data_IF_591265064526
#
_entry.id   IF_591265064526
#
_cell.length_a   1.000
_cell.length_b   1.000
_cell.length_c   1.000
_cell.angle_alpha   90.00
_cell.angle_beta   90.00
_cell.angle_gamma   90.00
#
_symmetry.space_group_name_H-M   'P 1'
#
loop_
_entity.id
_entity.type
_entity.pdbx_description
1 polymer ?
#
# COMPACT_ATOMS: atom_id res chain seq x y z
N UNK A 1 19.53 74.83 34.95
CA UNK A 1 18.63 73.88 35.48
C UNK A 1 19.18 72.71 35.05
N UNK A 2 19.95 72.02 36.57
CA UNK A 2 20.15 72.18 37.37
C UNK A 2 18.85 71.09 38.40
N UNK A 3 19.49 69.79 38.87
CA UNK A 3 18.95 69.26 40.16
C UNK A 3 17.82 68.11 39.25
N UNK A 4 18.31 66.42 39.34
CA UNK A 4 18.63 65.77 40.67
C UNK A 4 17.69 64.83 41.03
N UNK A 5 17.56 63.31 41.49
CA UNK A 5 16.74 62.39 42.00
C UNK A 5 15.92 63.07 43.12
N UNK A 6 14.83 61.51 43.38
CA UNK A 6 15.46 60.36 43.68
C UNK A 6 13.56 59.71 44.02
N UNK A 7 13.52 59.07 44.94
CA UNK A 7 12.26 57.91 44.49
C UNK A 7 11.13 57.29 45.77
N UNK A 8 10.32 56.69 45.10
CA UNK A 8 9.76 56.42 46.79
C UNK A 8 9.08 54.73 46.47
N UNK A 9 9.90 53.48 46.80
CA UNK A 9 9.31 53.09 48.59
C UNK A 9 8.27 51.66 47.56
N UNK A 10 9.20 50.43 47.71
CA UNK A 10 8.51 49.49 49.15
C UNK A 10 7.22 48.95 49.44
N UNK A 11 6.85 48.08 49.04
CA UNK A 11 6.07 47.26 49.92
C UNK A 11 5.83 45.70 50.21
N UNK A 12 6.40 45.15 50.86
CA UNK A 12 6.86 43.89 50.83
C UNK A 12 5.47 43.37 51.86
N UNK A 13 5.37 41.93 51.27
CA UNK A 13 4.72 41.36 51.69
C UNK A 13 5.34 39.48 51.01
N UNK A 14 6.02 38.80 52.28
CA UNK A 14 6.53 37.46 52.42
C UNK A 14 5.47 36.53 52.36
N UNK A 15 5.15 35.71 51.79
CA UNK A 15 4.90 34.19 52.30
C UNK A 15 5.74 33.33 51.67
N UNK A 16 6.52 32.68 52.68
CA UNK A 16 6.98 31.22 52.37
C UNK A 16 6.54 30.27 52.13
N UNK A 17 6.56 29.63 51.33
CA UNK A 17 5.60 28.31 51.35
C UNK A 17 6.52 27.08 50.74
N UNK A 18 7.71 26.71 51.16
CA UNK A 18 8.71 25.31 51.10
C UNK A 18 7.64 24.33 51.09
N UNK A 19 8.12 23.84 49.28
CA UNK A 19 7.75 22.42 49.18
C UNK A 19 8.64 21.48 47.95
N UNK A 20 9.38 20.54 48.24
CA UNK A 20 9.68 19.40 48.07
C UNK A 20 10.21 20.10 46.44
N UNK A 21 11.57 19.43 45.91
CA UNK A 21 12.72 19.18 44.96
C UNK A 21 11.66 17.75 44.51
N UNK A 22 10.80 17.83 43.97
CA UNK A 22 10.84 15.91 43.35
C UNK A 22 11.58 15.93 41.77
N UNK A 23 12.76 14.97 42.64
CA UNK A 23 13.70 14.88 41.23
C UNK A 23 12.59 14.08 40.21
N UNK A 24 11.87 14.36 39.63
CA UNK A 24 11.20 13.52 38.20
C UNK A 24 12.66 12.58 37.93
N UNK A 25 12.57 11.25 38.10
CA UNK A 25 13.41 10.29 37.15
C UNK A 25 12.56 10.86 36.05
N UNK A 26 13.18 11.58 34.87
CA UNK A 26 12.46 11.43 33.78
C UNK A 26 12.97 9.41 33.15
N UNK A 27 10.96 9.04 33.17
CA UNK A 27 11.17 7.82 32.35
C UNK A 27 10.71 9.17 30.91
N UNK A 28 12.16 8.62 30.27
CA UNK A 28 12.26 8.86 28.70
C UNK A 28 11.42 7.57 28.36
N UNK A 29 10.02 8.07 28.33
CA UNK A 29 9.12 7.08 27.35
C UNK A 29 9.98 7.01 25.87
N UNK A 30 9.97 5.74 25.76
CA UNK A 30 10.20 5.77 24.13
C UNK A 30 10.16 7.26 23.33
N UNK A 31 10.73 7.25 22.33
CA UNK A 31 10.05 8.73 21.86
C UNK A 31 10.13 7.51 20.35
N UNK A 32 8.16 7.68 20.23
CA UNK A 32 7.48 6.78 19.44
C UNK A 32 8.53 7.57 17.80
N UNK A 33 9.29 6.95 17.03
CA UNK A 33 9.81 7.10 16.25
C UNK A 33 8.44 8.08 15.82
N UNK A 34 8.41 8.70 14.78
CA UNK A 34 7.43 9.14 13.84
C UNK A 34 7.25 8.29 13.13
N UNK A 35 5.87 7.08 12.50
CA UNK A 35 5.90 6.25 11.62
C UNK A 35 6.57 6.40 10.07
N UNK A 36 7.46 5.71 9.77
CA UNK A 36 8.06 5.76 8.63
C UNK A 36 6.64 5.45 7.64
N UNK A 37 6.42 6.65 6.89
CA UNK A 37 5.92 6.19 5.16
C UNK A 37 6.36 5.60 4.89
N UNK A 38 5.75 4.13 4.64
CA UNK A 38 6.58 3.09 3.43
C UNK A 38 5.54 3.40 2.35
N UNK A 39 6.52 4.00 1.17
CA UNK A 39 5.48 3.43 -0.13
C UNK A 39 6.72 2.76 -1.34
N UNK A 40 5.86 2.15 -1.18
CA UNK A 40 6.33 0.59 -2.18
C UNK A 40 6.38 1.35 -3.36
N UNK A 41 6.58 2.61 -3.75
CA UNK A 41 7.34 2.80 -5.38
C UNK A 41 6.10 2.98 -6.31
N UNK A 42 4.78 2.97 -5.84
CA UNK A 42 3.88 3.35 -6.78
C UNK A 42 3.69 5.08 -7.41
N UNK A 43 4.26 5.41 -8.38
CA UNK A 43 3.85 7.00 -8.59
C UNK A 43 2.54 7.44 -8.74
N UNK A 44 2.50 8.18 -8.03
CA UNK A 44 1.49 9.03 -7.67
C UNK A 44 0.81 10.34 -7.97
N UNK A 45 0.14 10.20 -8.62
CA UNK A 45 -0.52 11.63 -9.53
C UNK A 45 -1.38 11.98 -9.58
N UNK A 46 -2.35 12.86 -9.39
CA UNK A 46 -4.27 13.71 -9.87
C UNK A 46 -4.08 13.80 -11.00
N UNK A 47 -5.24 13.82 -11.27
CA UNK A 47 -6.16 14.32 -12.55
C UNK A 47 -6.74 15.89 -12.31
N UNK A 48 -5.79 16.84 -13.04
CA UNK A 48 -6.17 18.01 -13.40
C UNK A 48 -7.60 18.43 -14.21
N UNK A 49 -7.54 17.98 -15.23
CA UNK A 49 -7.94 18.12 -16.27
C UNK A 49 -7.58 17.61 -17.37
N UNK A 50 -8.88 17.11 -18.38
CA UNK A 50 -8.15 16.79 -19.92
C UNK A 50 -7.16 17.45 -20.49
N UNK A 51 -6.06 16.70 -21.33
CA UNK A 51 -4.77 17.41 -22.21
C UNK A 51 -5.48 17.83 -23.60
N UNK A 52 -6.13 16.78 -23.96
CA UNK A 52 -6.61 17.11 -25.21
C UNK A 52 -7.63 16.21 -25.48
N UNK A 53 -9.21 16.94 -26.30
CA UNK A 53 -10.35 15.84 -26.71
C UNK A 53 -10.21 15.54 -28.01
N UNK A 54 -11.13 14.34 -28.04
CA UNK A 54 -11.34 14.03 -29.49
C UNK A 54 -12.77 13.87 -29.51
N UNK A 55 -12.87 13.84 -31.05
CA UNK A 55 -14.42 13.79 -31.53
C UNK A 55 -15.26 12.41 -30.65
N UNK A 56 -16.63 12.85 -30.57
CA UNK A 56 -17.45 11.84 -29.97
C UNK A 56 -17.33 10.61 -30.80
N UNK A 57 -17.14 9.34 -30.51
CA UNK A 57 -17.31 8.33 -31.09
C UNK A 57 -18.87 7.43 -30.58
N UNK A 58 -19.64 6.56 -31.21
CA UNK A 58 -20.32 5.76 -31.00
C UNK A 58 -20.18 4.41 -30.98
N UNK A 59 -19.86 3.53 -29.56
CA UNK A 59 -19.66 3.02 -28.54
C UNK A 59 -20.72 1.67 -28.30
N UNK A 60 -20.69 0.60 -28.47
CA UNK A 60 -22.15 -0.54 -28.09
C UNK A 60 -23.34 0.36 -28.44
N UNK A 61 -23.54 1.33 -29.10
CA UNK A 61 -24.46 2.25 -29.53
C UNK A 61 -24.97 3.89 -28.89
N UNK A 62 -23.88 3.63 -27.85
CA UNK A 62 -23.63 5.17 -27.03
C UNK A 62 -22.73 5.62 -27.81
N UNK A 63 -23.02 7.26 -27.52
CA UNK A 63 -22.26 8.35 -27.79
C UNK A 63 -21.02 8.37 -26.42
N UNK A 64 -19.84 8.55 -26.54
CA UNK A 64 -19.11 8.44 -25.90
C UNK A 64 -17.61 9.60 -26.42
N UNK A 65 -17.65 10.27 -25.40
CA UNK A 65 -16.56 11.20 -25.42
C UNK A 65 -14.97 10.61 -25.57
N UNK A 66 -14.37 11.12 -26.12
CA UNK A 66 -12.71 10.72 -26.12
C UNK A 66 -11.97 11.51 -25.82
N UNK A 67 -11.08 11.52 -24.90
CA UNK A 67 -9.86 12.27 -24.19
C UNK A 67 -8.53 11.69 -24.26
N UNK A 68 -7.38 12.63 -24.46
CA UNK A 68 -6.43 12.45 -23.68
C UNK A 68 -6.23 13.33 -22.20
N UNK A 69 -6.36 11.96 -21.32
CA UNK A 69 -5.92 12.92 -19.64
C UNK A 69 -4.77 13.50 -19.32
N UNK A 70 -4.67 14.52 -18.62
CA UNK A 70 -3.26 14.85 -17.93
C UNK A 70 -2.99 14.42 -16.89
N UNK A 71 -1.99 13.04 -16.45
CA UNK A 71 -2.02 13.19 -15.20
C UNK A 71 -0.83 13.80 -13.98
N UNK A 72 -0.76 14.49 -13.07
CA UNK A 72 0.27 15.22 -12.38
C UNK A 72 0.91 14.50 -11.64
N UNK A 73 1.68 14.43 -11.68
CA UNK A 73 2.69 13.75 -10.56
C UNK A 73 2.91 14.84 -9.56
N UNK A 74 3.46 14.58 -8.50
CA UNK A 74 3.66 15.46 -7.30
C UNK A 74 4.75 16.16 -7.17
N UNK A 75 5.63 15.91 -7.95
CA UNK A 75 7.01 16.89 -8.31
C UNK A 75 6.26 18.03 -9.67
N UNK A 76 5.45 17.67 -10.08
CA UNK A 76 4.79 19.00 -11.08
C UNK A 76 4.79 18.18 -12.36
N UNK A 77 5.13 17.20 -12.94
CA UNK A 77 5.99 16.15 -13.93
C UNK A 77 4.25 15.83 -14.91
N UNK A 78 3.75 16.31 -15.80
CA UNK A 78 2.96 16.06 -16.59
C UNK A 78 2.68 14.15 -17.24
N UNK A 79 1.93 13.73 -16.94
CA UNK A 79 1.45 12.40 -17.75
C UNK A 79 0.30 12.30 -18.75
N UNK A 80 0.52 12.09 -20.00
CA UNK A 80 -0.22 12.12 -20.83
C UNK A 80 -1.02 10.50 -21.14
N UNK A 81 -2.39 9.94 -20.85
CA UNK A 81 -3.01 8.66 -20.36
C UNK A 81 -4.39 8.89 -21.01
N UNK A 82 -4.62 7.66 -21.47
CA UNK A 82 -6.22 6.92 -22.29
C UNK A 82 -6.61 5.92 -20.93
N UNK A 83 -8.66 6.86 -21.28
CA UNK A 83 -9.21 5.92 -20.43
C UNK A 83 -9.11 4.37 -20.54
N UNK A 84 -8.98 3.61 -19.79
CA UNK A 84 -8.98 1.93 -20.02
C UNK A 84 -10.18 1.40 -19.70
N UNK A 85 -11.40 2.12 -18.88
CA UNK A 85 -12.38 1.78 -17.75
C UNK A 85 -13.60 2.48 -19.24
N UNK A 86 -14.22 2.12 -19.69
CA UNK A 86 -15.31 2.52 -19.73
C UNK A 86 -16.96 2.69 -19.25
N UNK A 87 -16.91 2.19 -18.12
CA UNK A 87 -18.19 1.81 -17.61
C UNK A 87 -18.01 2.61 -16.46
N UNK A 88 -17.01 3.69 -16.06
CA UNK A 88 -16.89 4.12 -14.89
C UNK A 88 -16.35 5.40 -15.37
N UNK A 89 -17.15 6.60 -14.89
CA UNK A 89 -16.66 8.28 -15.11
C UNK A 89 -15.48 8.48 -14.17
N UNK A 90 -15.09 9.51 -14.91
CA UNK A 90 -13.48 10.14 -14.47
C UNK A 90 -14.29 11.09 -13.32
N UNK A 91 -13.20 11.52 -12.15
CA UNK A 91 -13.67 12.21 -10.79
C UNK A 91 -12.43 13.66 -11.09
N UNK A 92 -12.74 14.66 -11.09
CA UNK A 92 -11.75 15.64 -10.83
C UNK A 92 -11.45 16.17 -9.86
N UNK A 93 -9.71 16.26 -10.05
CA UNK A 93 -9.17 15.88 -8.91
C UNK A 93 -8.56 14.72 -7.94
N UNK A 94 -9.05 13.66 -8.87
CA UNK A 94 -8.82 12.69 -8.28
C UNK A 94 -7.20 12.24 -8.11
N UNK A 95 -7.21 11.30 -6.58
CA UNK A 95 -5.47 11.13 -7.18
C UNK A 95 -5.30 9.37 -7.74
N UNK A 96 -4.82 9.22 -8.31
CA UNK A 96 -4.41 7.89 -9.00
C UNK A 96 -2.67 7.12 -8.52
N UNK A 97 -2.80 6.30 -8.38
CA UNK A 97 -0.98 5.47 -7.99
C UNK A 97 -0.77 4.43 -9.38
N UNK A 98 0.11 4.51 -9.85
CA UNK A 98 1.10 3.63 -10.55
C UNK A 98 0.43 1.94 -10.16
N UNK A 99 -0.39 0.99 -11.22
CA UNK A 99 -0.45 -0.37 -10.46
C UNK A 99 -0.01 -1.41 -12.00
N UNK A 100 0.00 -2.37 -11.78
CA UNK A 100 -0.26 -3.38 -12.60
C UNK A 100 -1.61 -3.46 -13.40
N UNK A 101 -1.45 -4.15 -14.50
CA UNK A 101 -2.85 -4.58 -15.13
C UNK A 101 -3.17 -5.94 -14.67
N UNK A 102 -2.72 -6.69 -13.80
CA UNK A 102 -3.22 -7.45 -13.23
C UNK A 102 -3.88 -7.04 -11.84
N UNK A 103 -4.00 -6.17 -11.91
CA UNK A 103 -4.87 -5.21 -10.76
C UNK A 103 -6.20 -4.31 -11.44
N UNK A 104 -6.32 -4.75 -12.35
CA UNK A 104 -7.08 -3.84 -13.21
C UNK A 104 -8.25 -4.04 -12.64
N UNK A 105 -9.38 -3.11 -11.93
CA UNK A 105 -10.47 -3.17 -11.85
C UNK A 105 -11.94 -3.40 -12.62
N UNK A 106 -10.91 -3.49 -13.82
CA UNK A 106 -12.08 -3.04 -15.35
C UNK A 106 -13.19 -4.73 -15.27
N UNK A 107 -14.47 -4.42 -15.37
CA UNK A 107 -15.16 -5.68 -15.58
C UNK A 107 -14.96 -5.67 -16.73
N UNK A 108 -14.97 -7.69 -16.89
CA UNK A 108 -15.16 -8.40 -17.98
C UNK A 108 -13.99 -9.13 -17.81
N UNK A 109 -14.19 -10.39 -18.48
CA UNK A 109 -13.52 -11.60 -19.21
C UNK A 109 -12.60 -10.86 -20.51
N UNK A 110 -12.49 -9.75 -20.62
CA UNK A 110 -11.92 -9.16 -21.88
C UNK A 110 -11.12 -8.35 -21.23
N UNK A 111 -9.92 -8.14 -20.75
CA UNK A 111 -8.89 -7.18 -21.00
C UNK A 111 -7.52 -8.46 -21.71
N UNK A 112 -7.05 -7.74 -22.89
CA UNK A 112 -5.87 -8.19 -23.85
C UNK A 112 -5.26 -7.07 -23.44
N UNK A 113 -4.10 -7.16 -22.55
CA UNK A 113 -3.20 -5.99 -22.10
C UNK A 113 -1.73 -5.81 -23.10
N UNK A 114 -1.26 -7.09 -23.75
CA UNK A 114 -0.49 -7.15 -25.00
C UNK A 114 -1.03 -5.93 -26.32
N UNK A 115 -2.22 -6.56 -26.66
CA UNK A 115 -2.86 -5.58 -27.11
C UNK A 115 -2.83 -4.61 -27.40
N UNK A 116 -3.42 -3.57 -26.48
CA UNK A 116 -3.52 -2.37 -26.08
C UNK A 116 -1.88 -1.79 -25.44
N UNK A 117 -1.02 -2.39 -25.02
CA UNK A 117 0.30 -1.82 -25.33
C UNK A 117 0.98 -1.73 -26.59
N UNK A 118 0.18 -2.46 -27.24
CA UNK A 118 0.63 -2.56 -29.21
C UNK A 118 -0.15 -1.37 -29.56
N UNK A 119 -1.48 -1.15 -29.07
CA UNK A 119 -1.69 -0.05 -29.64
C UNK A 119 -0.96 1.42 -29.14
N UNK A 120 -1.02 1.63 -28.21
CA UNK A 120 0.17 2.73 -27.47
C UNK A 120 1.15 2.88 -28.21
N UNK A 121 1.50 2.08 -28.49
CA UNK A 121 2.92 2.37 -29.21
C UNK A 121 2.83 2.38 -31.10
N UNK A 122 1.62 2.19 -31.40
CA UNK A 122 1.56 2.11 -33.09
C UNK A 122 -0.13 3.10 -32.70
N UNK A 123 -0.47 4.03 -32.35
CA UNK A 123 -0.91 4.78 -31.92
C UNK A 123 -0.75 6.37 -31.84
N UNK A 124 -1.77 7.38 -31.60
CA UNK A 124 -1.91 8.76 -31.59
C UNK A 124 -1.54 8.58 -29.73
N UNK A 125 -0.24 9.96 -29.41
CA UNK A 125 0.01 10.19 -30.44
C UNK A 125 1.80 9.83 -30.51
N UNK A 126 2.30 8.75 -30.69
CA UNK A 126 3.48 8.12 -30.72
C UNK A 126 3.75 7.99 -32.02
N UNK A 127 2.61 7.76 -32.57
CA UNK A 127 2.12 7.76 -34.43
C UNK A 127 1.56 9.42 -34.63
N UNK A 128 1.83 10.06 -35.51
CA UNK A 128 1.21 10.92 -36.05
C UNK A 128 0.07 11.03 -36.18
N UNK A 129 -1.28 11.67 -36.41
CA UNK A 129 -2.69 11.61 -37.03
C UNK A 129 -2.40 11.07 -37.96
N UNK A 130 -1.19 12.30 -39.34
CA UNK A 130 -1.08 11.91 -40.82
C UNK A 130 -0.94 11.11 -40.86
N UNK A 131 0.47 10.18 -40.22
CA UNK A 131 1.16 8.77 -40.63
C UNK A 131 -0.32 7.50 -40.20
N UNK A 132 -1.28 7.92 -39.06
CA UNK A 132 -2.10 7.02 -39.15
C UNK A 132 -3.41 6.57 -40.04
N UNK A 133 -3.16 7.56 -40.35
CA UNK A 133 -4.09 7.75 -41.50
C UNK A 133 -3.70 7.26 -42.67
N UNK A 134 -2.71 7.23 -43.11
CA UNK A 134 -1.66 6.40 -44.33
C UNK A 134 -1.38 5.44 -44.00
N UNK A 135 -1.10 4.72 -42.75
CA UNK A 135 -1.35 3.52 -42.27
C UNK A 135 -2.51 2.54 -42.37
N UNK A 136 -3.67 3.06 -42.17
CA UNK A 136 -4.82 2.93 -42.13
C UNK A 136 -5.35 3.15 -43.73
N UNK A 137 -4.58 3.30 -44.68
CA UNK A 137 -5.17 3.43 -45.79
C UNK A 137 -6.15 4.39 -46.44
N UNK A 138 -6.39 5.50 -45.46
CA UNK A 138 -7.14 6.26 -45.65
C UNK A 138 -7.19 7.40 -46.76
N UNK A 139 -8.50 7.10 -47.91
CA UNK A 139 -8.80 7.69 -49.42
C UNK A 139 -8.55 9.42 -49.03
N UNK A 140 -8.02 10.28 -50.04
CA UNK A 140 -7.95 11.59 -49.87
C UNK A 140 -8.88 12.42 -49.72
N UNK A 141 -10.23 11.99 -49.45
CA UNK A 141 -10.98 12.51 -49.20
C UNK A 141 -11.00 12.94 -47.38
N UNK A 142 -11.04 11.47 -46.98
CA UNK A 142 -11.19 11.11 -45.58
C UNK A 142 -9.76 11.98 -44.53
N UNK A 143 -8.46 11.24 -45.45
CA UNK A 143 -7.29 11.96 -44.80
C UNK A 143 -7.00 13.52 -44.32
N UNK A 144 -8.00 14.25 -45.42
CA UNK A 144 -7.91 15.59 -45.39
C UNK A 144 -8.63 16.43 -44.13
N UNK A 145 -9.39 15.23 -43.60
CA UNK A 145 -10.42 15.24 -42.41
C UNK A 145 -10.03 14.72 -40.77
N UNK A 146 -9.05 13.91 -41.07
CA UNK A 146 -8.41 13.17 -40.10
C UNK A 146 -6.71 13.69 -39.35
N UNK A 147 -7.37 14.43 -38.22
CA UNK A 147 -6.35 15.78 -37.23
C UNK A 147 -6.43 14.71 -36.09
N UNK A 148 -5.90 15.57 -35.16
CA UNK A 148 -5.35 14.75 -33.89
C UNK A 148 -6.54 14.63 -33.17
N UNK A 149 -7.57 14.52 -33.12
CA UNK A 149 -9.52 14.74 -32.59
C UNK A 149 -9.76 13.58 -33.34
N UNK A 150 -9.60 13.27 -34.35
CA UNK A 150 -9.98 11.79 -34.57
C UNK A 150 -8.91 10.82 -34.63
N UNK A 151 -8.16 10.93 -34.56
CA UNK A 151 -6.52 10.18 -33.91
C UNK A 151 -7.08 9.69 -32.69
N UNK A 152 -7.06 10.57 -31.66
CA UNK A 152 -7.02 10.52 -30.41
C UNK A 152 -8.58 9.72 -30.50
N UNK A 153 -9.75 9.92 -31.26
CA UNK A 153 -10.64 9.05 -30.91
C UNK A 153 -10.87 8.07 -31.62
N UNK A 154 -9.87 7.70 -32.63
CA UNK A 154 -10.11 6.19 -33.13
C UNK A 154 -9.11 5.35 -32.21
N UNK A 155 -8.20 5.85 -31.67
CA UNK A 155 -7.00 5.15 -30.54
C UNK A 155 -7.81 5.04 -29.27
N UNK A 156 -8.24 5.90 -28.76
CA UNK A 156 -9.73 5.57 -27.46
C UNK A 156 -10.61 4.13 -27.63
N UNK A 157 -11.07 4.46 -28.89
CA UNK A 157 -12.18 3.30 -29.50
C UNK A 157 -11.58 1.87 -29.34
N UNK A 158 -10.30 2.09 -29.90
CA UNK A 158 -9.48 0.95 -30.05
C UNK A 158 -8.69 0.19 -28.83
N UNK A 159 -8.55 0.89 -27.82
CA UNK A 159 -8.01 0.48 -26.90
C UNK A 159 -10.00 -0.13 -25.69
N UNK A 160 -10.66 1.09 -26.53
CA UNK A 160 -11.94 0.30 -25.22
C UNK A 160 -11.76 -1.16 -25.82
N UNK A 161 -11.98 -0.95 -27.49
CA UNK A 161 -12.18 -2.87 -27.97
C UNK A 161 -11.33 -4.05 -26.87
N UNK A 162 -10.12 -3.78 -26.53
CA UNK A 162 -9.61 -4.89 -25.85
C UNK A 162 -9.56 -4.89 -24.22
N UNK A 163 -9.95 -3.38 -23.98
CA UNK A 163 -9.98 -3.61 -22.52
C UNK A 163 -11.65 -3.61 -22.16
N UNK A 164 -12.83 -3.30 -22.52
CA UNK A 164 -14.09 -3.61 -22.36
C UNK A 164 -14.85 -4.57 -23.18
N UNK A 165 -14.17 -5.43 -23.99
CA UNK A 165 -14.89 -5.73 -25.28
C UNK A 165 -15.86 -4.83 -26.38
N UNK A 166 -15.50 -3.84 -26.19
CA UNK A 166 -16.37 -2.94 -26.88
C UNK A 166 -16.44 -2.22 -28.37
N UNK A 167 -16.89 -2.34 -29.47
CA UNK A 167 -17.42 -2.12 -30.76
C UNK A 167 -17.77 -0.77 -31.01
N UNK A 168 -16.65 0.03 -32.06
CA UNK A 168 -16.99 1.56 -32.21
C UNK A 168 -17.79 0.94 -33.84
N UNK A 169 -18.71 2.19 -33.57
CA UNK A 169 -19.63 1.86 -34.96
C UNK A 169 -20.20 3.45 -35.37
N UNK A 170 -19.26 3.76 -36.48
CA UNK A 170 -19.85 4.96 -37.28
C UNK A 170 -20.34 5.16 -38.31
N UNK A 171 -21.17 6.37 -38.44
CA UNK A 171 -20.84 7.21 -39.76
C UNK A 171 -19.46 7.40 -39.88
N UNK A 172 -18.85 7.11 -40.78
CA UNK A 172 -17.08 7.45 -41.16
C UNK A 172 -17.17 8.65 -42.56
N UNK A 173 -17.39 9.77 -41.87
CA UNK A 173 -17.12 10.99 -42.49
C UNK A 173 -15.75 11.66 -42.52
N UNK A 174 -14.88 11.63 -42.20
CA UNK A 174 -13.76 11.15 -41.60
C UNK A 174 -12.31 10.73 -41.56
N UNK A 175 -12.65 9.27 -41.17
CA UNK A 175 -12.22 8.24 -41.21
C UNK A 175 -11.65 7.30 -40.07
N UNK A 176 -11.90 7.78 -38.51
CA UNK A 176 -11.82 7.63 -37.48
C UNK A 176 -12.50 5.77 -37.25
N UNK A 177 -13.39 5.26 -38.14
CA UNK A 177 -13.88 4.20 -37.77
C UNK A 177 -12.89 2.97 -39.06
N UNK A 178 -12.02 3.79 -40.14
CA UNK A 178 -11.20 3.41 -40.87
C UNK A 178 -10.13 3.02 -39.92
N UNK A 179 -9.31 3.91 -39.47
CA UNK A 179 -8.05 4.08 -38.25
C UNK A 179 -8.69 2.88 -37.34
N UNK A 180 -9.96 2.94 -36.66
CA UNK A 180 -10.07 2.10 -35.65
C UNK A 180 -10.07 0.99 -36.25
N UNK A 181 -10.67 0.42 -37.34
CA UNK A 181 -10.43 -1.38 -37.70
C UNK A 181 -9.18 -1.93 -38.20
N UNK A 182 -8.26 -0.56 -39.02
CA UNK A 182 -6.76 -0.84 -38.81
C UNK A 182 -5.78 -1.53 -37.05
N UNK A 183 -6.39 -0.06 -36.29
CA UNK A 183 -5.41 -0.70 -35.08
C UNK A 183 -6.15 -1.88 -34.08
N UNK A 184 -7.46 -2.19 -34.32
CA UNK A 184 -7.72 -3.36 -33.70
C UNK A 184 -7.84 -4.92 -34.92
N UNK A 185 -7.20 -4.65 -36.00
CA UNK A 185 -7.01 -5.90 -37.05
C UNK A 185 -5.36 -5.85 -37.03
N UNK A 186 -4.79 -4.98 -36.34
CA UNK A 186 -3.35 -5.30 -36.68
C UNK A 186 -2.69 -5.57 -35.13
N UNK A 187 -3.28 -5.29 -34.25
CA UNK A 187 -3.05 -5.66 -32.83
C UNK A 187 -2.69 -6.69 -32.58
N UNK A 188 -1.59 -6.74 -32.53
CA UNK A 188 -0.58 -8.37 -31.73
C UNK A 188 -0.29 -8.49 -30.40
N UNK A 189 -0.45 -9.70 -29.64
CA UNK A 189 -0.36 -9.67 -28.07
C UNK A 189 0.88 -9.36 -27.86
N UNK A 190 1.22 -8.50 -27.24
CA UNK A 190 2.65 -8.60 -26.85
C UNK A 190 3.14 -8.97 -25.25
N UNK A 191 4.20 -9.96 -25.39
CA UNK A 191 4.28 -10.65 -24.23
C UNK A 191 4.73 -10.28 -23.09
N UNK A 192 4.68 -8.61 -22.82
CA UNK A 192 5.48 -7.81 -21.70
C UNK A 192 4.72 -6.72 -21.73
N UNK A 193 3.95 -6.21 -20.53
CA UNK A 193 3.84 -4.97 -20.12
C UNK A 193 5.48 -3.88 -19.64
N UNK A 194 5.28 -2.90 -19.87
CA UNK A 194 5.99 -2.27 -19.18
C UNK A 194 6.38 -2.69 -17.55
N UNK A 195 7.45 -2.65 -16.77
CA UNK A 195 7.85 -3.11 -15.97
C UNK A 195 7.33 -1.67 -14.56
N UNK A 196 7.40 -1.80 -13.50
CA UNK A 196 7.04 -0.26 -12.31
C UNK A 196 7.94 0.30 -12.75
N UNK A 197 7.85 2.00 -12.69
CA UNK A 197 8.87 2.89 -12.82
C UNK A 197 9.75 2.82 -11.81
N UNK A 198 9.32 2.63 -10.19
CA UNK A 198 10.07 1.73 -9.52
C UNK A 198 9.17 1.24 -8.50
N UNK A 199 10.00 0.40 -7.77
CA UNK A 199 9.23 -0.50 -6.79
C UNK A 199 10.05 -0.81 -5.59
N UNK A 200 9.46 -1.36 -4.64
CA UNK A 200 10.04 -1.92 -3.12
C UNK A 200 8.80 -2.84 -2.77
N UNK A 201 9.11 -4.01 -2.88
CA UNK A 201 7.88 -4.64 -2.22
C UNK A 201 8.90 -6.13 -1.48
N UNK A 202 8.40 -6.15 -0.04
CA UNK A 202 7.20 -5.62 0.48
C UNK A 202 7.41 -3.86 0.91
N UNK A 203 6.72 -3.48 1.29
CA UNK A 203 6.80 -2.14 1.77
C UNK A 203 7.80 -1.85 3.59
N UNK A 204 7.33 -3.19 3.90
CA UNK A 204 7.80 -3.05 5.39
C UNK A 204 7.99 -4.87 5.88
N UNK A 205 9.48 -4.99 6.77
CA UNK A 205 9.31 -6.39 7.51
C UNK A 205 9.74 -5.85 8.93
N UNK A 206 9.46 -7.33 9.79
CA UNK A 206 9.64 -7.32 10.99
C UNK A 206 10.89 -8.57 11.02
N UNK A 207 11.88 -8.41 12.45
CA UNK A 207 12.42 -9.11 12.58
C UNK A 207 13.13 -9.21 14.12
N UNK A 208 14.54 -9.65 14.36
CA UNK A 208 15.17 -9.85 15.79
C UNK A 208 16.34 -9.34 15.42
N UNK A 209 16.80 -8.34 16.52
CA UNK A 209 18.31 -7.62 16.15
C UNK A 209 19.30 -9.08 16.23
N UNK A 210 20.41 -8.67 15.51
CA UNK A 210 21.40 -9.73 15.05
C UNK A 210 20.77 -10.13 13.68
N UNK A 211 19.72 -10.08 13.02
CA UNK A 211 19.58 -10.99 12.11
C UNK A 211 19.35 -9.51 10.86
N UNK A 212 19.38 -10.32 9.04
CA UNK A 212 19.04 -9.57 7.95
C UNK A 212 17.44 -9.42 7.93
N UNK A 213 17.04 -8.42 8.17
CA UNK A 213 15.77 -8.21 8.42
C UNK A 213 14.86 -8.06 6.97
N UNK A 214 13.89 -8.94 6.16
CA UNK A 214 13.35 -8.80 4.85
C UNK A 214 13.78 -9.70 4.06
N UNK A 215 13.20 -9.28 2.57
CA UNK A 215 13.12 -9.92 1.23
C UNK A 215 13.17 -8.50 0.55
N UNK A 216 13.37 -7.90 0.14
CA UNK A 216 12.85 -6.55 0.03
C UNK A 216 13.85 -6.42 -1.95
N UNK A 217 12.63 -7.14 -2.89
CA UNK A 217 12.70 -6.85 -4.27
C UNK A 217 12.66 -5.66 -4.47
N UNK A 218 13.86 -5.24 -4.88
CA UNK A 218 13.79 -3.57 -5.98
C UNK A 218 13.61 -4.05 -7.90
N UNK A 219 11.97 -3.24 -7.89
CA UNK A 219 11.88 -3.23 -9.32
C UNK A 219 12.49 -1.36 -9.87
N UNK A 220 12.72 -1.68 -11.06
CA UNK A 220 13.18 -0.31 -11.50
C UNK A 220 12.89 -0.27 -12.61
N UNK A 221 12.38 0.79 -13.51
CA UNK A 221 13.01 1.41 -15.45
C UNK A 221 13.87 1.94 -15.65
N UNK A 222 14.85 2.47 -14.51
CA UNK A 222 16.06 2.87 -14.31
C UNK A 222 17.45 1.49 -14.71
N UNK A 223 18.09 1.79 -16.18
CA UNK A 223 19.42 1.35 -16.40
C UNK A 223 20.60 1.06 -15.48
N UNK A 224 20.17 2.24 -14.97
CA UNK A 224 21.50 2.71 -14.16
C UNK A 224 21.26 2.16 -12.62
N UNK A 225 22.65 2.13 -11.87
CA UNK A 225 22.28 1.87 -10.45
C UNK A 225 21.63 2.83 -9.16
N UNK A 226 20.74 2.98 -8.80
CA UNK A 226 20.13 3.57 -8.02
C UNK A 226 21.26 3.65 -6.65
N UNK A 227 21.36 4.83 -6.12
CA UNK A 227 22.16 4.95 -4.78
C UNK A 227 20.85 5.02 -3.39
N UNK A 228 21.63 4.11 -2.49
CA UNK A 228 20.85 3.78 -1.47
C UNK A 228 21.12 4.68 -0.49
N UNK A 229 20.00 5.43 0.28
CA UNK A 229 19.60 5.78 1.47
C UNK A 229 19.17 5.93 3.20
N UNK A 230 19.99 5.16 3.92
CA UNK A 230 20.01 3.99 4.44
C UNK A 230 19.27 5.59 5.83
N UNK A 231 18.33 5.24 6.88
CA UNK A 231 17.92 6.27 8.34
C UNK A 231 17.82 4.89 9.25
N UNK A 232 18.83 5.05 10.03
CA UNK A 232 19.10 4.60 11.24
C UNK A 232 18.51 5.09 12.62
N UNK A 233 18.45 4.27 13.69
CA UNK A 233 18.34 5.30 14.68
C UNK A 233 19.89 5.54 15.71
N UNK A 234 20.24 6.69 16.33
CA UNK A 234 21.07 7.30 16.32
C UNK A 234 21.68 5.93 17.44
N UNK A 235 23.12 5.46 16.79
CA UNK A 235 23.79 4.56 17.48
C UNK A 235 24.00 3.11 17.21
N UNK A 236 22.66 2.88 16.08
CA UNK A 236 22.80 1.94 15.76
C UNK A 236 23.25 1.51 14.61
N UNK A 237 24.44 1.15 14.15
CA UNK A 237 24.89 0.56 12.88
C UNK A 237 23.99 -0.28 12.01
N UNK A 238 22.88 0.32 11.18
CA UNK A 238 22.01 -0.49 9.92
C UNK A 238 22.72 -0.73 8.77
N UNK A 239 22.77 -1.43 8.03
CA UNK A 239 23.60 -1.87 7.08
C UNK A 239 22.43 -1.88 5.53
N UNK A 240 22.18 -1.79 4.76
CA UNK A 240 21.58 -2.67 3.43
C UNK A 240 22.59 -3.86 3.40
N UNK A 241 21.97 -4.97 2.86
CA UNK A 241 23.18 -5.89 2.12
C UNK A 241 21.99 -6.69 1.02
N UNK A 242 23.17 -7.10 0.33
CA UNK A 242 22.43 -7.65 -0.60
C UNK A 242 22.20 -9.68 -0.55
N UNK A 243 20.80 -10.05 -0.60
CA UNK A 243 20.96 -11.23 -0.02
C UNK A 243 21.15 -12.44 -0.64
N UNK A 244 21.55 -12.38 -1.78
CA UNK A 244 22.51 -13.59 -2.19
C UNK A 244 23.96 -13.74 -1.95
N UNK A 245 24.67 -12.43 -1.55
CA UNK A 245 26.56 -12.47 -1.54
C UNK A 245 26.48 -12.12 0.20
N UNK A 246 25.34 -11.43 0.54
CA UNK A 246 25.15 -11.35 2.51
C UNK A 246 26.09 -9.87 2.22
N UNK A 247 26.83 -9.49 1.22
CA UNK A 247 27.56 -8.07 1.15
C UNK A 247 26.78 -6.90 1.67
N UNK A 248 27.25 -5.98 1.81
CA UNK A 248 26.83 -4.33 1.87
C UNK A 248 26.75 -4.07 0.76
N UNK A 249 25.82 -3.47 0.50
CA UNK A 249 25.51 -2.27 -0.81
C UNK A 249 25.21 -1.13 -0.52
N UNK A 250 25.61 -0.44 -1.26
CA UNK A 250 24.94 1.71 -1.88
C UNK A 250 24.35 1.83 -2.56
N UNK A 251 24.52 0.70 -3.87
CA UNK A 251 23.77 0.93 -5.14
C UNK A 251 22.93 -0.63 -5.40
N UNK A 252 21.82 0.02 -5.94
CA UNK A 252 21.11 -1.19 -6.41
C UNK A 252 20.28 -1.33 -7.67
N UNK A 253 20.18 -2.49 -8.05
CA UNK A 253 19.62 -2.39 -9.33
C UNK A 253 18.13 -3.18 -9.82
N UNK A 254 17.62 -3.13 -11.06
CA UNK A 254 16.53 -3.71 -11.13
C UNK A 254 16.49 -5.23 -11.00
N UNK A 255 15.93 -5.90 -9.76
CA UNK A 255 15.96 -7.15 -9.61
C UNK A 255 16.60 -7.57 -8.57
N UNK A 256 17.69 -6.81 -7.89
CA UNK A 256 18.09 -6.94 -6.89
C UNK A 256 16.96 -7.67 -5.40
N UNK A 257 17.60 -8.25 -4.27
CA UNK A 257 16.89 -8.66 -3.13
C UNK A 257 18.05 -8.27 -2.04
N UNK A 258 17.62 -7.36 -1.51
CA UNK A 258 17.80 -6.47 -0.56
C UNK A 258 17.19 -6.85 0.76
N UNK A 259 18.06 -6.70 1.98
CA UNK A 259 18.06 -6.52 3.33
C UNK A 259 18.18 -5.63 4.08
N UNK A 260 17.57 -5.12 5.52
CA UNK A 260 18.45 -4.19 6.52
C UNK A 260 19.06 -5.12 7.73
N UNK A 261 20.43 -5.31 7.71
CA UNK A 261 21.55 -5.98 8.58
C UNK A 261 21.28 -5.24 10.00
N UNK A 262 20.98 -6.01 11.01
CA UNK A 262 20.92 -4.95 11.93
C UNK A 262 21.62 -5.78 13.12
N UNK A 263 22.32 -5.05 13.90
CA UNK A 263 23.78 -5.54 14.89
C UNK A 263 23.01 -6.00 16.00
N UNK A 264 23.61 -7.08 16.13
CA UNK A 264 23.53 -7.78 17.28
C UNK A 264 23.65 -7.52 18.70
N UNK A 265 22.25 -7.62 19.70
CA UNK A 265 23.10 -6.53 20.83
C UNK A 265 22.07 -5.16 20.16
N UNK A 266 21.40 -4.89 19.02
CA UNK A 266 20.70 -3.45 19.34
C UNK A 266 19.61 -3.36 19.90
N UNK A 267 19.23 -1.95 20.58
CA UNK A 267 18.27 -1.66 21.29
C UNK A 267 16.83 -1.97 20.39
N UNK A 268 15.71 -2.60 20.56
CA UNK A 268 14.35 -2.54 20.12
C UNK A 268 14.50 -0.95 19.07
N UNK A 269 14.07 -1.03 18.30
CA UNK A 269 14.19 -0.23 16.87
C UNK A 269 13.62 0.07 15.39
N UNK A 270 13.38 0.85 14.58
CA UNK A 270 13.10 0.76 13.35
C UNK A 270 14.06 1.34 12.49
N UNK A 271 14.32 0.83 11.43
CA UNK A 271 15.06 1.35 10.21
C UNK A 271 14.23 1.75 8.95
N UNK A 272 15.14 2.83 8.20
CA UNK A 272 14.45 2.53 6.45
C UNK A 272 15.39 2.66 5.84
N UNK A 273 15.26 2.38 4.29
CA UNK A 273 16.12 2.84 3.55
C UNK A 273 14.89 3.56 2.44
N UNK A 274 15.24 4.66 1.28
CA UNK A 274 15.05 4.79 0.38
C UNK A 274 16.21 5.41 -0.33
N UNK A 275 15.33 4.64 -2.13
CA UNK A 275 15.73 4.83 -3.27
C UNK A 275 14.69 6.33 -3.85
N UNK A 276 15.89 7.26 -4.74
CA UNK A 276 15.24 8.03 -5.41
C UNK A 276 16.24 7.99 -6.76
N UNK A 277 15.79 7.76 -7.98
CA UNK A 277 16.02 7.91 -9.24
C UNK A 277 15.57 8.90 -10.25
N UNK A 278 15.61 9.16 -11.17
CA UNK A 278 15.02 9.20 -12.66
C UNK A 278 14.41 8.05 -13.56
N UNK A 279 13.65 7.62 -13.68
CA UNK A 279 13.21 6.81 -14.41
C UNK A 279 12.23 6.90 -15.26
N UNK A 280 12.00 6.27 -16.16
CA UNK A 280 10.90 6.30 -17.41
C UNK A 280 9.32 5.88 -16.36
N UNK A 281 8.44 6.34 -17.10
CA UNK A 281 6.87 6.21 -16.57
C UNK A 281 6.89 5.56 -18.20
N UNK A 282 6.98 4.23 -18.60
CA UNK A 282 6.56 3.94 -20.39
C UNK A 282 4.93 4.23 -20.57
N UNK A 283 5.06 4.15 -21.54
CA UNK A 283 3.50 4.43 -22.28
C UNK A 283 3.01 2.98 -21.98
N UNK A 284 1.80 2.54 -21.35
CA UNK A 284 1.01 1.38 -21.13
C UNK A 284 1.66 1.00 -19.60
N UNK A 285 1.49 1.70 -18.80
CA UNK A 285 1.54 1.39 -17.00
C UNK A 285 0.22 2.49 -16.94
N UNK A 286 -0.22 1.65 -15.74
CA UNK A 286 -1.65 1.97 -15.85
C UNK A 286 -1.50 2.90 -14.39
N UNK A 287 -2.59 3.61 -14.11
CA UNK A 287 -3.09 4.34 -13.39
C UNK A 287 -4.57 4.18 -12.58
N UNK A 288 -4.02 3.62 -11.49
CA UNK A 288 -5.81 3.29 -10.87
C UNK A 288 -5.80 4.36 -9.89
N UNK A 289 -7.72 4.29 -9.89
CA UNK A 289 -7.72 5.78 -8.79
C UNK A 289 -7.73 5.23 -7.17
N UNK A 290 -6.83 6.10 -6.44
CA UNK A 290 -6.24 5.73 -5.06
C UNK A 290 -7.61 5.50 -3.99
N UNK A 291 -9.02 6.71 -4.35
CA UNK A 291 -9.90 5.55 -3.35
C UNK A 291 -10.64 4.52 -3.86
N UNK A 292 -10.67 3.56 -2.89
CA UNK A 292 -11.81 2.21 -3.20
C UNK A 292 -13.02 2.46 -3.20
N UNK A 293 -13.62 3.42 -2.16
CA UNK A 293 -15.48 3.52 -2.06
C UNK A 293 -15.45 5.23 -3.06
N UNK A 294 -14.66 5.63 -3.71
CA UNK A 294 -14.37 6.48 -4.49
C UNK A 294 -14.07 6.35 -5.90
N UNK A 295 -14.67 5.25 -6.85
CA UNK A 295 -13.68 4.86 -7.70
C UNK A 295 -13.54 6.18 -8.79
N UNK A 296 -12.92 6.59 -9.93
CA UNK A 296 -12.83 6.75 -10.91
C UNK A 296 -12.65 6.07 -11.78
N UNK A 297 -12.61 6.42 -13.01
CA UNK A 297 -12.70 5.73 -14.20
C UNK A 297 -10.37 5.43 -14.03
N UNK A 298 -10.03 3.89 -14.61
CA UNK A 298 -8.95 3.92 -14.74
C UNK A 298 -8.00 4.46 -15.74
N UNK A 299 -6.65 4.74 -16.42
CA UNK A 299 -6.31 5.36 -16.85
C UNK A 299 -4.99 4.56 -17.70
N UNK A 300 -4.16 5.01 -18.45
CA UNK A 300 -3.11 4.30 -18.98
C UNK A 300 -2.32 5.22 -19.67
N UNK A 301 -1.51 5.15 -19.47
CA UNK A 301 -0.24 6.56 -19.92
C UNK A 301 0.21 6.20 -21.40
N UNK A 302 0.04 6.96 -22.04
CA UNK A 302 -0.10 7.33 -23.85
C UNK A 302 1.12 7.21 -24.45
N UNK A 303 2.11 7.48 -23.42
CA UNK A 303 3.65 8.05 -24.09
C UNK A 303 4.46 7.82 -22.63
N UNK A 304 6.22 7.80 -23.20
CA UNK A 304 7.56 7.28 -22.38
C UNK A 304 7.55 8.98 -21.79
N UNK A 305 7.63 9.02 -20.15
CA UNK A 305 8.27 10.09 -19.50
C UNK A 305 8.84 9.62 -19.14
N UNK A 306 10.62 10.64 -18.39
CA UNK A 306 10.98 10.82 -17.65
C UNK A 306 10.23 11.25 -16.30
N UNK A 307 11.00 10.86 -15.56
CA UNK A 307 9.83 11.41 -13.83
C UNK A 307 11.17 10.94 -12.88
N UNK A 308 11.21 12.27 -12.15
CA UNK A 308 11.64 11.86 -10.56
C UNK A 308 11.04 10.94 -10.08
N UNK A 309 11.41 9.88 -9.31
CA UNK A 309 10.64 9.25 -8.19
C UNK A 309 11.45 8.29 -7.05
N UNK A 310 10.80 8.33 -6.05
CA UNK A 310 11.09 7.61 -4.98
C UNK A 310 10.87 6.48 -4.15
N UNK A 311 11.32 5.87 -3.52
CA UNK A 311 10.49 4.27 -3.11
C UNK A 311 11.28 3.74 -1.70
N UNK A 312 11.08 3.57 -0.56
CA UNK A 312 10.94 3.30 0.55
C UNK A 312 10.74 2.08 1.19
N UNK A 313 11.21 1.51 1.67
CA UNK A 313 10.85 0.45 2.87
C UNK A 313 11.24 0.67 4.07
N UNK A 314 10.34 0.06 5.29
CA UNK A 314 11.10 -0.45 6.35
C UNK A 314 10.90 -1.41 7.25
N UNK A 315 11.53 -1.38 8.22
CA UNK A 315 12.33 -2.81 9.30
C UNK A 315 11.88 -2.63 10.65
N UNK A 316 11.57 -2.89 11.43
CA UNK A 316 11.61 -3.26 12.77
C UNK A 316 11.95 -4.14 13.23
N UNK A 317 12.52 -3.95 14.45
CA UNK A 317 13.01 -5.38 15.35
C UNK A 317 12.39 -5.44 16.55
N UNK A 318 12.86 -5.95 17.22
CA UNK A 318 12.54 -6.19 18.77
C UNK A 318 14.37 -6.36 19.35
N UNK A 319 14.45 -6.10 20.36
CA UNK A 319 15.73 -5.98 21.15
C UNK A 319 16.41 -7.39 21.86
N UNK A 320 17.02 -7.92 21.16
CA UNK A 320 17.63 -9.07 22.01
C UNK A 320 17.50 -9.04 23.21
N UNK A 321 16.95 -9.06 23.80
CA UNK A 321 16.71 -8.89 25.67
C UNK A 321 18.37 -9.38 26.04
N UNK A 322 18.90 -8.61 26.72
CA UNK A 322 19.87 -9.07 28.14
C UNK A 322 18.79 -8.93 28.76
N UNK A 323 18.34 -10.36 29.56
CA UNK A 323 17.64 -10.68 30.55
C UNK A 323 18.53 -10.07 31.62
N UNK A 324 18.41 -8.79 32.39
CA UNK A 324 18.68 -8.50 33.57
C UNK A 324 19.72 -9.56 34.43
N UNK A 325 20.62 -9.06 35.04
CA UNK A 325 21.16 -10.21 35.81
C UNK A 325 20.31 -10.56 36.59
N UNK A 326 19.82 -11.33 37.14
CA UNK A 326 18.71 -11.85 38.00
C UNK A 326 19.36 -11.56 39.33
N UNK A 327 18.28 -10.31 39.62
CA UNK A 327 19.10 -9.69 41.13
C UNK A 327 18.89 -10.75 41.92
N UNK A 328 19.80 -10.73 43.02
CA UNK A 328 19.68 -11.85 43.67
C UNK A 328 18.60 -11.51 44.82
N UNK A 329 17.68 -12.63 44.70
CA UNK A 329 16.41 -12.54 45.46
C UNK A 329 17.09 -11.68 47.27
N UNK A 330 16.70 -10.82 47.89
CA UNK A 330 16.35 -10.67 49.21
C UNK A 330 16.50 -11.76 50.17
N UNK A 331 16.98 -12.44 50.48
CA UNK A 331 16.37 -13.57 51.46
C UNK A 331 15.62 -12.78 52.80
N UNK A 332 14.35 -13.01 52.37
CA UNK A 332 13.12 -13.19 53.59
C UNK A 332 14.00 -13.78 55.07
N UNK A 333 13.58 -12.30 56.36
CA UNK A 333 14.02 -12.80 57.24
C UNK A 333 12.78 -13.85 57.82
N UNK A 334 13.78 -14.89 58.78
CA UNK A 334 12.31 -15.73 59.13
C UNK A 334 11.13 -15.00 60.68
N UNK A 335 9.67 -15.09 60.17
CA UNK A 335 8.98 -14.57 60.74
C UNK A 335 8.06 -15.83 61.45
N UNK A 336 8.28 -15.57 63.04
CA UNK A 336 7.98 -16.33 64.13
C UNK A 336 6.32 -17.17 64.03
N UNK A 337 6.05 -17.93 64.03
CA UNK A 337 4.93 -19.33 64.60
C UNK A 337 3.78 -18.79 65.51
N UNK A 338 2.84 -18.87 64.68
CA UNK A 338 1.56 -19.21 66.19
C UNK A 338 0.90 -20.47 65.55
N UNK A 339 1.09 -21.24 66.55
CA UNK A 339 0.16 -22.70 66.89
C UNK A 339 -0.91 -22.84 66.28
N UNK A 340 -0.91 -24.37 66.25
CA UNK A 340 -2.00 -24.70 65.99
C UNK A 340 -3.67 -25.04 66.87
N UNK A 341 -4.73 -25.28 65.94
CA UNK A 341 -5.09 -26.66 66.70
C UNK A 341 -6.26 -27.45 65.34
N UNK A 342 -5.46 -28.73 65.36
CA UNK A 342 -6.39 -30.12 65.40
C UNK A 342 -7.15 -30.37 64.05
N UNK A 343 -6.64 -31.43 63.59
CA UNK A 343 -7.66 -32.56 63.22
C UNK A 343 -8.72 -32.83 63.25
N UNK A 344 -9.92 -33.60 62.67
CA UNK A 344 -9.32 -35.19 62.12
C UNK A 344 -9.25 -35.60 60.67
N UNK A 345 -8.50 -36.72 60.26
CA UNK A 345 -8.98 -37.41 59.03
C UNK A 345 -10.09 -38.38 59.41
N UNK A 346 -10.45 -39.13 58.89
CA UNK A 346 -10.52 -39.68 57.15
C UNK A 346 -11.33 -40.18 56.78
N UNK A 347 -11.57 -40.54 55.35
CA UNK A 347 -12.44 -41.71 55.01
C UNK A 347 -12.55 -42.17 53.23
N UNK A 348 -11.60 -42.97 52.94
CA UNK A 348 -12.08 -42.85 51.34
C UNK A 348 -13.09 -44.07 50.74
N UNK A 349 -13.69 -43.56 49.68
CA UNK A 349 -14.79 -44.88 48.56
C UNK A 349 -15.00 -44.14 46.95
N UNK A 350 -15.35 -44.78 46.33
CA UNK A 350 -15.32 -46.11 45.66
C UNK A 350 -15.39 -46.32 44.06
N UNK A 351 -14.33 -46.35 43.36
CA UNK A 351 -14.60 -47.30 42.02
C UNK A 351 -16.18 -46.68 41.18
N UNK A 352 -16.79 -47.45 40.03
CA UNK A 352 -16.37 -47.17 38.25
C UNK A 352 -17.40 -47.51 37.87
N UNK A 353 -17.96 -47.01 36.30
CA UNK A 353 -19.28 -47.98 35.78
C UNK A 353 -18.45 -47.71 34.42
N UNK A 354 -18.92 -48.77 33.20
CA UNK A 354 -18.57 -49.28 31.81
C UNK A 354 -18.99 -48.62 30.63
N UNK A 355 -18.40 -48.66 29.70
CA UNK A 355 -19.07 -48.61 28.22
C UNK A 355 -19.77 -49.64 28.15
N UNK A 356 -20.50 -49.99 26.86
CA UNK A 356 -21.51 -50.56 26.26
C UNK A 356 -21.05 -50.82 24.78
N UNK A 357 -20.41 -52.29 24.27
CA UNK A 357 -20.33 -52.58 23.06
C UNK A 357 -21.15 -52.34 22.22
N UNK A 358 -20.70 -52.09 20.38
CA UNK A 358 -21.03 -52.52 19.47
C UNK A 358 -21.95 -53.91 18.93
N UNK A 359 -22.25 -53.80 17.85
CA UNK A 359 -21.50 -54.30 16.72
C UNK A 359 -21.95 -54.03 15.13
N UNK A 360 -21.08 -54.06 14.44
CA UNK A 360 -20.75 -54.97 13.10
C UNK A 360 -21.32 -54.75 11.52
N UNK A 361 -21.18 -53.79 10.65
CA UNK A 361 -20.25 -54.96 9.52
C UNK A 361 -20.62 -55.19 8.09
N UNK A 362 -20.22 -55.23 7.06
CA UNK A 362 -18.75 -55.14 6.67
C UNK A 362 -18.08 -54.36 5.18
N UNK A 363 -17.17 -53.92 5.42
CA UNK A 363 -16.02 -54.13 4.69
C UNK A 363 -15.84 -54.68 3.06
N UNK A 364 -14.90 -53.44 3.00
CA UNK A 364 -14.09 -53.50 1.43
C UNK A 364 -12.16 -53.19 1.62
N UNK A 365 -11.55 -53.66 1.26
CA UNK A 365 -9.64 -53.58 1.67
C UNK A 365 -9.31 -52.17 -0.05
N UNK A 366 -8.59 -51.44 0.20
CA UNK A 366 -7.39 -51.65 -0.96
C UNK A 366 -6.13 -50.45 -0.18
N UNK A 367 -5.22 -50.69 -0.14
CA UNK A 367 -4.11 -49.75 -0.10
C UNK A 367 -3.85 -48.54 0.03
N UNK A 368 -2.94 -47.91 0.95
CA UNK A 368 -2.09 -47.11 1.40
C UNK A 368 -1.59 -45.46 0.78
N UNK A 369 -0.91 -44.53 1.00
CA UNK A 369 -0.58 -43.80 2.29
C UNK A 369 -0.83 -43.52 3.17
N UNK A 370 -0.60 -42.73 4.28
CA UNK A 370 -0.74 -41.60 5.38
C UNK A 370 0.12 -40.34 4.83
N UNK A 371 -0.51 -39.42 4.66
CA UNK A 371 0.02 -37.55 4.85
C UNK A 371 -0.29 -37.52 6.28
N UNK A 372 0.68 -37.03 6.92
CA UNK A 372 1.08 -36.10 8.31
C UNK A 372 -0.54 -34.91 8.70
N UNK A 373 -1.22 -35.51 9.43
CA UNK A 373 -2.18 -34.59 9.98
C UNK A 373 -1.42 -33.00 10.58
N UNK A 374 -1.50 -31.91 10.10
CA UNK A 374 -1.63 -30.94 10.15
C UNK A 374 -3.04 -29.96 11.00
N UNK A 375 -3.67 -30.05 11.31
CA UNK A 375 -4.88 -29.18 11.59
C UNK A 375 -5.72 -29.22 12.73
N UNK A 376 -4.82 -28.55 13.73
CA UNK A 376 -5.08 -28.59 15.18
C UNK A 376 -4.89 -27.47 16.20
N UNK A 377 -4.82 -26.60 15.22
CA UNK A 377 -4.57 -24.97 16.24
C UNK A 377 -4.77 -23.69 15.65
N UNK A 378 -6.67 -24.34 15.10
CA UNK A 378 -7.25 -22.35 14.97
C UNK A 378 -8.68 -22.67 15.53
N UNK A 379 -8.99 -23.44 16.71
CA UNK A 379 -10.00 -23.33 17.57
C UNK A 379 -9.69 -22.26 18.22
N UNK A 380 -8.59 -21.98 18.82
CA UNK A 380 -8.39 -20.96 19.99
C UNK A 380 -8.65 -19.38 20.33
N UNK A 381 -8.37 -19.51 18.94
CA UNK A 381 -8.06 -17.74 18.63
C UNK A 381 -9.47 -17.06 18.21
N UNK A 382 -10.41 -18.00 17.91
CA UNK A 382 -12.33 -17.35 17.60
C UNK A 382 -13.16 -17.40 18.77
N UNK A 383 -12.51 -17.68 19.59
CA UNK A 383 -13.41 -17.17 20.97
C UNK A 383 -12.62 -15.97 22.07
N UNK A 384 -11.63 -15.75 21.54
CA UNK A 384 -10.73 -14.28 22.28
C UNK A 384 -11.42 -13.20 21.39
N UNK A 385 -12.15 -13.09 19.46
CA UNK A 385 -11.99 -12.33 19.33
C UNK A 385 -13.74 -11.71 19.69
N UNK A 386 -14.70 -13.04 19.90
CA UNK A 386 -16.21 -12.64 20.09
C UNK A 386 -16.17 -12.10 21.31
N UNK A 387 -15.67 -12.49 22.54
CA UNK A 387 -15.00 -11.77 23.56
C UNK A 387 -14.74 -10.12 24.27
N UNK A 388 -14.14 -9.75 23.35
CA UNK A 388 -13.36 -8.61 23.35
C UNK A 388 -14.51 -7.21 22.20
N UNK A 389 -15.13 -8.28 20.91
CA UNK A 389 -16.09 -7.26 20.63
C UNK A 389 -17.36 -7.03 21.35
N UNK A 390 -18.00 -8.22 22.56
CA UNK A 390 -19.04 -8.09 23.42
C UNK A 390 -18.61 -7.04 24.79
N UNK A 391 -17.11 -6.47 25.19
CA UNK A 391 -16.82 -5.91 25.72
C UNK A 391 -17.19 -4.38 25.69
N UNK A 392 -16.45 -4.43 23.97
CA UNK A 392 -16.60 -2.78 23.87
C UNK A 392 -17.72 -2.44 23.31
N UNK A 393 -18.58 -3.52 22.79
CA UNK A 393 -20.11 -2.46 22.55
C UNK A 393 -21.11 -2.35 23.82
N UNK A 394 -20.91 -3.03 24.94
CA UNK A 394 -21.44 -2.60 25.99
C UNK A 394 -21.18 -1.46 27.05
N UNK A 395 -19.72 -0.76 26.60
CA UNK A 395 -19.18 0.09 27.40
C UNK A 395 -19.76 1.38 26.58
N UNK A 396 -19.43 0.99 24.99
CA UNK A 396 -20.35 2.31 24.26
C UNK A 396 -21.50 2.51 24.13
N UNK A 397 -22.75 1.38 24.43
CA UNK A 397 -23.65 1.79 24.93
C UNK A 397 -24.07 2.34 26.16
N UNK A 398 -23.56 1.97 27.44
CA UNK A 398 -23.96 2.34 28.33
C UNK A 398 -23.38 4.17 28.97
N UNK A 399 -22.56 4.07 27.79
CA UNK A 399 -21.82 5.82 28.17
C UNK A 399 -23.30 6.88 27.16
N UNK A 400 -23.61 6.02 25.86
CA UNK A 400 -24.66 6.89 25.26
C UNK A 400 -25.92 7.02 26.23
N UNK A 401 -26.31 5.62 27.19
CA UNK A 401 -27.40 6.18 27.94
C UNK A 401 -27.25 6.59 29.10
N UNK A 402 -25.88 6.55 29.77
CA UNK A 402 -25.70 7.74 30.60
C UNK A 402 -25.82 9.53 29.81
N UNK A 403 -25.60 9.91 28.81
CA UNK A 403 -25.77 10.61 28.33
C UNK A 403 -26.88 11.59 28.17
N UNK A 404 -27.87 10.98 27.70
CA UNK A 404 -29.20 10.98 27.35
C UNK A 404 -30.15 11.27 28.62
N UNK A 405 -29.76 10.35 29.91
CA UNK A 405 -30.22 10.98 31.55
C UNK A 405 -29.79 12.05 32.00
N UNK A 406 -28.45 12.64 31.53
CA UNK A 406 -28.27 14.31 32.16
C UNK A 406 -29.01 15.51 31.24
N UNK A 407 -29.86 14.64 30.38
CA UNK A 407 -30.21 15.76 28.73
C UNK A 407 -31.54 16.27 29.60
N UNK A 408 -32.63 15.43 30.85
CA UNK A 408 -34.03 15.35 30.92
C UNK A 408 -34.15 16.48 32.16
N UNK A 409 -33.15 16.71 32.83
CA UNK A 409 -33.77 17.71 34.04
C UNK A 409 -33.21 19.08 33.95
N UNK A 410 -33.14 19.50 33.23
CA UNK A 410 -32.85 21.02 32.36
C UNK A 410 -34.35 21.88 31.77
N UNK A 411 -35.31 20.98 31.69
CA UNK A 411 -36.72 21.80 31.16
C UNK A 411 -37.59 21.74 31.97
N UNK A 412 -38.07 22.53 33.42
CA UNK A 412 -38.95 22.16 34.27
C UNK A 412 -38.67 23.60 35.46
#
# INVERSE_FOLDING_TARGET
MTYVSLPHSVGRATLAASAAALLAFGLAAPASADPVETYEGSVRAQYPATAASGVDVRVNGAMESTSLFDLRLEDGTALTAYCIDLETKIKDNAWYLEDDWANYPGRGDFAEPGKVHWILQNSYPTVSAAQLAENAGLNRGNARHFGDEEAIAATQAAIWHFSNGSEATANDPNGVKAVYDYLVGEAQDLPQEPGPTLSITPGEATGSAGETIGEFLVETSDEDGIEVSVQAPEGVEVQLVDLESGEPVTTVNNGDTVGLAVPEGAAEGTASFSLETTATVRSGRLFKGEEEYQPTQTLITAEDSDVTVSASASVSWTGGGETPPESPEPSEPESPEPSEPESPEPTPSDEPSEPTDKPSEPADDQNEPSLPVTGGALAGLVAAGVAALGAGGGALYLSRRRKAADSQDLEG
#
